data_IF_790230389794
#
_entry.id   IF_790230389794
#
_cell.length_a   1.000
_cell.length_b   1.000
_cell.length_c   1.000
_cell.angle_alpha   90.00
_cell.angle_beta   90.00
_cell.angle_gamma   90.00
#
_symmetry.space_group_name_H-M   'P 1'
#
loop_
_entity.id
_entity.type
_entity.pdbx_description
1 polymer ?
#
# COMPACT_ATOMS: atom_id res chain seq x y z
N UNK A 1 -26.63 -1.20 -3.83
CA UNK A 1 -25.77 -0.57 -5.00
C UNK A 1 -25.32 -2.06 -5.67
N UNK A 2 -25.06 -2.31 -7.22
CA UNK A 2 -24.54 -3.14 -7.49
C UNK A 2 -22.73 -3.68 -6.94
N UNK A 3 -22.15 -4.44 -7.34
CA UNK A 3 -20.69 -4.88 -7.19
C UNK A 3 -20.02 -4.19 -7.98
N UNK A 4 -19.05 -3.46 -7.29
CA UNK A 4 -17.82 -2.85 -8.04
C UNK A 4 -17.28 -3.61 -9.45
N UNK A 5 -17.46 -3.63 -10.44
CA UNK A 5 -16.57 -4.37 -11.75
C UNK A 5 -14.95 -4.20 -11.19
N UNK A 6 -14.14 -5.33 -11.80
CA UNK A 6 -12.56 -5.18 -11.91
C UNK A 6 -12.38 -3.52 -12.48
N UNK A 7 -12.53 -3.64 -13.30
CA UNK A 7 -12.70 -2.04 -13.74
C UNK A 7 -12.32 -1.34 -13.58
N UNK A 8 -13.83 -0.72 -12.65
CA UNK A 8 -14.32 0.23 -12.01
C UNK A 8 -12.96 0.26 -10.50
N UNK A 9 -12.74 -0.75 -9.92
CA UNK A 9 -12.12 -0.66 -8.79
C UNK A 9 -10.48 -0.66 -9.07
N UNK A 10 -9.71 -1.05 -10.57
CA UNK A 10 -8.79 -0.28 -11.36
C UNK A 10 -8.26 0.87 -11.38
N UNK A 11 -9.92 1.54 -12.05
CA UNK A 11 -9.69 2.88 -11.95
C UNK A 11 -10.17 3.97 -10.74
N UNK A 12 -10.64 3.37 -9.17
CA UNK A 12 -10.09 4.24 -8.20
C UNK A 12 -9.05 4.44 -7.77
N UNK A 13 -8.38 3.15 -7.75
CA UNK A 13 -7.30 2.45 -7.06
C UNK A 13 -5.90 3.94 -8.21
N UNK A 14 -6.15 3.92 -9.67
CA UNK A 14 -5.83 4.70 -10.10
C UNK A 14 -5.72 6.72 -9.58
N UNK A 15 -6.92 6.71 -9.11
CA UNK A 15 -7.53 8.20 -8.64
C UNK A 15 -6.59 8.03 -7.07
N UNK A 16 -6.87 6.84 -6.69
CA UNK A 16 -6.51 7.07 -4.93
C UNK A 16 -4.72 7.39 -5.26
N UNK A 17 -3.79 7.24 -6.19
CA UNK A 17 -2.33 7.53 -6.33
C UNK A 17 -2.38 9.04 -6.86
N UNK A 18 -2.95 9.58 -7.63
CA UNK A 18 -3.43 10.50 -8.02
C UNK A 18 -3.33 11.82 -7.17
N UNK A 19 -4.15 11.32 -6.63
CA UNK A 19 -4.88 11.97 -5.48
C UNK A 19 -4.02 12.26 -4.19
N UNK A 20 -3.47 11.02 -3.99
CA UNK A 20 -2.57 10.74 -2.32
C UNK A 20 -1.08 11.10 -2.28
N UNK A 21 -0.83 12.23 -3.29
CA UNK A 21 1.06 12.52 -3.58
C UNK A 21 0.85 13.56 -2.41
N UNK A 22 2.73 13.52 -2.42
CA UNK A 22 3.08 14.54 -0.66
C UNK A 22 4.01 15.94 -1.66
N UNK A 23 3.94 16.71 -1.13
CA UNK A 23 4.49 17.98 -1.85
C UNK A 23 6.24 17.91 -1.38
N UNK A 24 6.38 17.02 0.04
CA UNK A 24 7.96 16.48 0.62
C UNK A 24 7.48 15.31 1.38
N UNK A 25 8.41 14.16 1.75
CA UNK A 25 8.06 13.20 2.12
C UNK A 25 10.19 13.04 2.81
N UNK A 26 9.71 13.17 4.15
CA UNK A 26 11.51 13.12 4.61
C UNK A 26 11.13 11.92 6.20
N UNK A 27 12.12 12.00 6.93
CA UNK A 27 12.24 10.56 7.91
C UNK A 27 11.35 11.25 8.85
N UNK A 28 11.56 12.68 9.10
CA UNK A 28 10.04 13.04 10.22
C UNK A 28 8.66 13.10 9.79
N UNK A 29 9.00 13.22 8.16
CA UNK A 29 7.25 13.01 8.00
C UNK A 29 6.72 11.38 7.86
N UNK A 30 7.93 10.49 7.89
CA UNK A 30 7.50 8.87 7.91
C UNK A 30 7.14 8.78 9.18
N UNK A 31 7.81 9.46 10.45
CA UNK A 31 7.67 9.29 11.89
C UNK A 31 6.26 9.40 11.93
N UNK A 32 5.71 10.67 11.45
CA UNK A 32 4.10 11.18 11.72
C UNK A 32 3.14 10.39 10.86
N UNK A 33 3.34 9.80 9.88
CA UNK A 33 2.92 8.92 8.93
C UNK A 33 2.32 7.57 10.02
N UNK A 34 3.86 6.91 10.50
CA UNK A 34 3.57 5.79 11.24
C UNK A 34 3.01 5.75 12.44
N UNK A 35 3.08 7.21 13.48
CA UNK A 35 2.03 7.66 14.46
C UNK A 35 0.84 7.48 14.19
N UNK A 36 0.30 7.79 13.25
CA UNK A 36 -1.12 8.06 12.63
C UNK A 36 -1.78 6.48 12.46
N UNK A 37 -1.28 5.80 12.15
CA UNK A 37 -1.36 4.13 11.60
C UNK A 37 -1.06 2.98 12.88
N UNK A 38 -0.12 3.81 13.80
CA UNK A 38 -0.31 2.64 14.98
C UNK A 38 -1.25 3.05 15.75
N UNK A 39 -1.81 4.52 15.93
CA UNK A 39 -2.81 5.22 16.84
C UNK A 39 -4.58 4.47 16.27
N UNK A 40 -3.99 4.08 14.79
CA UNK A 40 -5.63 4.02 13.84
C UNK A 40 -5.33 2.16 14.72
N UNK A 41 -4.76 1.57 14.58
CA UNK A 41 -4.25 -0.01 14.86
C UNK A 41 -4.34 -0.57 16.23
N UNK A 42 -3.88 0.81 17.13
CA UNK A 42 -4.50 0.72 18.38
C UNK A 42 -6.08 0.76 18.59
N UNK A 43 -6.87 1.64 18.24
CA UNK A 43 -8.38 2.22 18.45
C UNK A 43 -8.90 1.04 18.15
N UNK A 44 -8.56 0.65 16.84
CA UNK A 44 -8.97 -0.70 16.16
C UNK A 44 -8.77 -2.38 16.45
N UNK A 45 -7.44 -1.82 17.21
CA UNK A 45 -7.26 -3.39 17.58
C UNK A 45 -6.59 -4.68 16.20
N UNK A 46 -6.33 -3.90 15.62
CA UNK A 46 -5.70 -4.46 14.10
C UNK A 46 -4.48 -5.10 14.46
N UNK A 47 -4.11 -6.43 14.24
CA UNK A 47 -3.08 -7.24 14.20
C UNK A 47 -2.24 -7.03 12.92
N UNK A 48 -1.39 -5.99 12.94
CA UNK A 48 -1.18 -5.52 11.62
C UNK A 48 0.63 -5.33 12.22
N UNK A 49 1.26 -5.47 10.77
CA UNK A 49 2.57 -4.83 10.83
C UNK A 49 2.84 -3.63 10.04
N UNK A 50 3.21 -2.58 9.91
CA UNK A 50 3.53 -1.66 9.63
C UNK A 50 5.06 -1.19 8.70
N UNK A 51 5.40 -0.70 7.53
CA UNK A 51 6.93 -0.66 6.95
C UNK A 51 6.98 1.05 6.46
N UNK A 52 7.34 1.68 6.34
CA UNK A 52 8.23 2.79 5.91
C UNK A 52 9.35 2.73 5.40
N UNK A 53 9.53 2.75 4.08
CA UNK A 53 11.03 2.59 3.72
C UNK A 53 11.16 4.05 2.87
N UNK A 54 12.25 5.03 2.67
CA UNK A 54 12.32 6.24 1.83
C UNK A 54 13.73 5.60 0.87
N UNK A 55 14.13 5.37 -0.16
CA UNK A 55 14.89 4.93 -0.79
C UNK A 55 15.56 3.41 -0.68
N UNK A 56 14.91 2.51 -0.25
CA UNK A 56 15.38 1.72 0.02
C UNK A 56 15.45 1.41 1.68
N UNK A 57 15.37 1.95 2.29
CA UNK A 57 16.16 2.48 3.67
C UNK A 57 14.67 2.66 4.39
N UNK A 58 14.83 1.34 5.92
CA UNK A 58 13.66 1.03 6.66
C UNK A 58 13.99 2.58 7.66
N UNK A 59 12.77 3.50 7.32
CA UNK A 59 12.48 4.46 8.58
C UNK A 59 11.50 4.36 9.95
N UNK A 60 10.74 3.01 9.24
CA UNK A 60 9.77 3.31 10.78
C UNK A 60 9.49 1.83 10.08
N UNK A 61 8.98 1.28 11.33
CA UNK A 61 8.84 -0.27 11.45
C UNK A 61 7.91 -0.43 12.87
N UNK A 62 6.64 -1.09 12.72
CA UNK A 62 5.90 -1.67 14.11
C UNK A 62 5.48 -3.05 13.79
N UNK A 63 5.46 -3.48 14.71
CA UNK A 63 4.72 -5.13 14.61
C UNK A 63 3.72 -5.20 15.84
N UNK A 64 2.55 -5.15 15.45
CA UNK A 64 1.79 -5.49 16.60
C UNK A 64 1.40 -6.81 16.97
N UNK A 65 1.12 -6.86 18.27
CA UNK A 65 0.85 -8.51 18.36
C UNK A 65 -0.20 -8.95 17.73
N UNK A 66 -0.08 -10.51 17.59
CA UNK A 66 -0.68 -11.19 16.41
C UNK A 66 0.01 -11.59 15.42
N UNK A 67 1.27 -11.09 14.83
CA UNK A 67 2.11 -10.81 13.37
C UNK A 67 3.03 -11.28 14.03
N UNK A 68 4.14 -11.97 13.35
CA UNK A 68 5.12 -12.76 12.99
C UNK A 68 5.99 -12.37 11.83
N UNK A 69 6.94 -13.50 11.67
CA UNK A 69 7.49 -13.09 10.47
C UNK A 69 7.43 -14.05 9.28
N UNK A 70 6.04 -14.28 9.32
CA UNK A 70 5.18 -14.18 7.97
C UNK A 70 4.67 -12.71 7.45
N UNK A 71 4.13 -12.10 8.58
CA UNK A 71 4.47 -10.26 8.15
C UNK A 71 5.41 -9.64 7.57
N UNK A 72 6.52 -10.13 8.03
CA UNK A 72 7.52 -9.54 7.05
C UNK A 72 8.44 -9.92 6.10
N UNK A 73 7.67 -10.97 5.52
CA UNK A 73 8.02 -11.74 4.23
C UNK A 73 6.67 -10.78 3.51
N UNK A 74 5.75 -10.73 3.52
CA UNK A 74 4.67 -10.30 2.57
C UNK A 74 4.69 -8.68 2.93
N UNK A 75 5.77 -8.30 3.62
CA UNK A 75 6.13 -6.58 3.68
C UNK A 75 6.84 -6.32 2.68
N UNK A 76 7.95 -6.88 2.82
CA UNK A 76 9.00 -6.70 1.70
C UNK A 76 8.64 -7.34 0.14
N UNK A 77 7.99 -8.44 0.12
CA UNK A 77 7.67 -8.70 -1.28
C UNK A 77 6.19 -7.62 -1.64
N UNK A 78 5.49 -6.68 -1.01
CA UNK A 78 4.81 -5.74 -1.51
C UNK A 78 5.35 -4.19 -1.63
N UNK A 79 6.79 -4.37 -0.72
CA UNK A 79 7.94 -3.28 -0.65
C UNK A 79 8.63 -3.49 -2.38
N UNK A 80 8.80 -4.83 -2.81
CA UNK A 80 9.44 -5.14 -3.85
C UNK A 80 8.77 -4.45 -5.29
N UNK A 81 7.35 -4.50 -5.37
CA UNK A 81 6.59 -5.20 -6.30
C UNK A 81 6.67 -3.28 -6.46
N UNK A 82 6.16 -2.37 -5.36
CA UNK A 82 5.73 -0.68 -5.45
C UNK A 82 7.27 -0.52 -6.08
N UNK A 83 8.35 -0.53 -5.75
CA UNK A 83 9.28 -0.10 -5.97
C UNK A 83 9.60 -0.64 -7.66
N UNK A 84 9.61 -1.76 -7.70
CA UNK A 84 9.27 -2.23 -9.60
C UNK A 84 8.83 -1.39 -10.23
N UNK A 85 6.90 -1.64 -10.40
CA UNK A 85 6.25 -1.09 -10.76
C UNK A 85 5.57 0.60 -10.68
N UNK A 86 6.42 1.17 -9.58
CA UNK A 86 5.52 2.29 -9.10
C UNK A 86 4.19 2.58 -8.69
N UNK A 87 3.34 1.89 -8.31
CA UNK A 87 2.28 1.44 -8.43
C UNK A 87 1.65 1.14 -6.47
N UNK A 88 0.21 1.12 -6.33
CA UNK A 88 0.27 0.41 -4.84
C UNK A 88 0.28 -1.21 -5.58
N UNK A 89 0.01 -2.07 -4.72
CA UNK A 89 0.17 -3.61 -4.77
C UNK A 89 -1.52 -3.83 -4.94
N UNK A 90 -2.16 -3.31 -4.79
CA UNK A 90 -3.91 -3.62 -4.79
C UNK A 90 -3.89 -3.42 -6.75
N UNK A 91 -3.56 -2.16 -6.89
CA UNK A 91 -3.49 -1.57 -8.39
C UNK A 91 -3.29 -2.54 -9.48
N UNK A 92 -1.61 -3.12 -9.05
CA UNK A 92 -0.95 -4.26 -9.67
C UNK A 92 -2.15 -5.82 -9.92
N UNK A 93 -2.40 -6.06 -8.71
CA UNK A 93 -3.15 -7.02 -8.67
C UNK A 93 -4.62 -6.73 -9.64
N UNK A 94 -5.42 -5.86 -10.13
CA UNK A 94 -6.37 -5.82 -10.80
C UNK A 94 -6.00 -5.59 -12.38
N UNK A 95 -4.25 -5.05 -12.79
CA UNK A 95 -3.84 -4.74 -14.15
C UNK A 95 -4.58 -5.52 -14.78
N UNK A 96 -4.12 -7.07 -14.46
CA UNK A 96 -4.50 -8.15 -15.73
C UNK A 96 -6.08 -7.83 -15.64
N UNK A 97 -7.00 -7.33 -15.14
CA UNK A 97 -8.71 -7.54 -15.26
C UNK A 97 -8.71 -5.83 -16.41
N UNK A 98 -7.67 -5.19 -16.51
CA UNK A 98 -8.09 -3.94 -17.66
C UNK A 98 -7.19 -4.45 -18.98
N UNK A 99 -6.87 -5.44 -19.23
CA UNK A 99 -5.75 -5.65 -20.53
C UNK A 99 -4.06 -5.42 -20.31
N UNK A 100 -3.46 -4.70 -18.80
CA UNK A 100 -2.53 -4.83 -18.71
C UNK A 100 -1.52 -5.97 -18.37
N UNK A 101 -0.07 -6.09 -18.66
CA UNK A 101 0.49 -7.10 -17.89
C UNK A 101 0.28 -7.75 -16.57
N UNK A 102 0.54 -9.06 -16.22
CA UNK A 102 0.39 -9.72 -14.97
C UNK A 102 1.81 -9.83 -14.59
N UNK A 103 2.30 -9.23 -13.54
CA UNK A 103 3.51 -9.41 -13.07
C UNK A 103 4.25 -10.83 -12.64
N UNK A 104 3.80 -11.89 -12.70
CA UNK A 104 4.25 -13.19 -12.71
C UNK A 104 4.27 -13.51 -14.10
N UNK A 105 3.18 -13.42 -14.79
CA UNK A 105 3.18 -14.26 -16.28
C UNK A 105 3.80 -13.55 -16.90
N UNK A 106 3.60 -12.52 -17.40
CA UNK A 106 3.78 -11.59 -18.64
C UNK A 106 5.35 -11.23 -18.21
N UNK A 107 5.80 -10.48 -17.25
CA UNK A 107 6.64 -9.88 -16.41
C UNK A 107 7.24 -10.68 -16.05
N UNK A 108 7.37 -11.85 -15.62
CA UNK A 108 8.24 -13.27 -15.15
C UNK A 108 8.66 -12.98 -13.78
N UNK A 109 8.24 -12.37 -12.97
CA UNK A 109 8.88 -12.12 -11.37
C UNK A 109 8.49 -13.05 -10.41
N UNK A 110 9.55 -13.54 -10.15
CA UNK A 110 9.71 -14.34 -8.65
C UNK A 110 8.33 -14.46 -7.43
N UNK A 111 7.11 -14.92 -7.77
CA UNK A 111 6.21 -14.49 -6.58
C UNK A 111 6.68 -14.75 -5.11
N UNK A 112 8.11 -15.62 -4.94
CA UNK A 112 8.82 -15.25 -4.02
C UNK A 112 9.04 -14.34 -3.29
N UNK A 113 9.29 -13.54 -3.95
CA UNK A 113 10.08 -12.05 -3.97
C UNK A 113 9.39 -10.81 -4.25
N UNK A 114 7.48 -11.01 -5.09
CA UNK A 114 7.36 -10.25 -5.52
C UNK A 114 5.51 -10.27 -5.01
N UNK A 115 4.77 -9.43 -4.83
CA UNK A 115 3.46 -9.85 -4.53
C UNK A 115 2.14 -8.90 -4.95
N UNK A 116 1.22 -9.24 -5.42
CA UNK A 116 0.06 -8.25 -6.29
C UNK A 116 -1.27 -8.33 -4.87
N UNK A 117 -0.94 -8.76 -3.87
CA UNK A 117 -1.52 -7.98 -2.43
C UNK A 117 -1.80 -7.12 -2.01
N UNK A 118 -2.91 -6.42 -2.04
CA UNK A 118 -2.74 -5.52 -1.63
C UNK A 118 -1.67 -4.80 -0.13
N UNK A 119 -2.00 -3.06 0.29
CA UNK A 119 -0.80 -3.49 1.26
C UNK A 119 0.64 -2.18 1.31
N UNK A 120 0.94 -2.67 0.12
CA UNK A 120 1.77 -1.71 -0.19
C UNK A 120 1.46 -0.48 -1.20
N UNK A 121 1.97 0.75 -0.79
CA UNK A 121 1.60 2.23 -1.52
C UNK A 121 2.79 2.82 -1.38
N UNK A 122 3.05 3.46 -2.93
CA UNK A 122 4.00 4.47 -3.33
C UNK A 122 4.05 5.77 -2.55
N UNK A 123 4.71 5.82 -2.11
CA UNK A 123 5.00 7.29 -1.18
C UNK A 123 5.36 8.16 -2.57
N UNK A 124 4.31 9.21 -3.07
CA UNK A 124 4.95 9.70 -4.61
C UNK A 124 5.08 11.49 -3.92
N UNK A 125 6.22 11.99 -4.42
CA UNK A 125 6.23 13.19 -4.43
C UNK A 125 6.01 14.20 -5.53
N UNK A 126 5.03 15.64 -5.60
CA UNK A 126 5.20 15.92 -6.56
C UNK A 126 6.75 16.53 -7.14
N UNK A 127 6.41 16.48 -8.16
CA UNK A 127 7.66 16.77 -9.15
C UNK A 127 9.13 15.70 -9.15
N UNK A 128 9.24 14.83 -8.58
CA UNK A 128 10.33 13.81 -8.19
C UNK A 128 9.43 12.59 -8.43
N UNK A 129 8.91 12.17 -7.78
CA UNK A 129 8.54 10.51 -8.98
C UNK A 129 8.52 9.71 -7.06
N UNK A 130 8.25 8.58 -7.40
CA UNK A 130 8.20 7.77 -6.02
C UNK A 130 9.40 7.69 -5.25
N UNK A 131 9.48 8.17 -3.66
CA UNK A 131 10.65 8.37 -3.02
C UNK A 131 10.63 7.03 -2.19
N UNK A 132 9.65 6.43 -2.00
CA UNK A 132 9.53 5.26 -1.04
C UNK A 132 8.06 4.40 -0.84
N UNK A 133 8.08 3.58 -0.19
CA UNK A 133 6.67 3.10 0.12
C UNK A 133 6.38 3.09 1.65
N UNK A 134 5.00 2.97 1.90
CA UNK A 134 4.21 2.19 2.68
C UNK A 134 3.58 0.70 2.71
N UNK A 135 3.90 -0.02 3.64
CA UNK A 135 3.50 -1.16 3.60
C UNK A 135 2.20 -1.80 4.82
N UNK A 136 1.60 -2.42 4.76
CA UNK A 136 0.79 -2.71 5.58
C UNK A 136 0.95 -4.59 5.54
N UNK A 137 0.78 -4.84 6.62
CA UNK A 137 0.67 -6.79 6.14
C UNK A 137 -0.22 -6.69 7.68
N UNK A 138 -1.60 -7.79 7.67
CA UNK A 138 -1.97 -8.62 8.84
C UNK A 138 -3.53 -8.77 8.65
N UNK A 139 -3.87 -8.21 7.60
CA UNK A 139 -5.90 -8.48 7.34
C UNK A 139 -5.98 -9.01 6.02
N UNK A 140 -7.08 -9.20 5.52
CA UNK A 140 -7.39 -9.44 4.09
C UNK A 140 -6.33 -7.76 3.47
N UNK A 141 -6.64 -8.27 1.96
CA UNK A 141 -5.80 -7.53 1.32
C UNK A 141 -6.36 -6.36 1.10
N UNK A 142 -7.16 -6.47 0.85
CA UNK A 142 -8.40 -4.79 0.14
C UNK A 142 -8.04 -4.12 1.95
N UNK A 143 -8.13 -4.68 3.04
CA UNK A 143 -8.32 -3.86 4.24
C UNK A 143 -6.66 -3.68 4.89
N UNK A 144 -5.98 -4.02 4.60
CA UNK A 144 -4.34 -4.01 4.42
C UNK A 144 -4.24 -2.54 3.06
N UNK A 145 -4.39 -2.60 2.30
CA UNK A 145 -4.89 -1.47 1.46
C UNK A 145 -5.77 -0.25 2.01
N UNK A 146 -6.75 -0.25 2.13
CA UNK A 146 -7.39 0.68 2.82
C UNK A 146 -7.14 1.18 3.80
N UNK A 147 -6.55 0.15 5.09
CA UNK A 147 -5.22 0.72 6.05
C UNK A 147 -4.22 1.97 5.78
N UNK A 148 -3.28 1.40 4.58
CA UNK A 148 -2.36 2.22 4.40
C UNK A 148 -2.75 3.48 3.27
N UNK A 149 -4.16 3.32 3.00
CA UNK A 149 -4.98 4.34 2.01
C UNK A 149 -5.32 5.66 3.21
N UNK A 150 -5.67 4.97 4.30
CA UNK A 150 -6.21 5.98 5.95
C UNK A 150 -5.04 6.53 6.07
N UNK A 151 -4.11 5.84 6.50
CA UNK A 151 -2.98 6.69 6.89
C UNK A 151 -2.14 8.15 5.93
N UNK A 152 -2.54 8.23 4.62
CA UNK A 152 -1.81 8.51 3.75
C UNK A 152 -3.12 10.10 3.62
N UNK A 153 -4.41 9.55 3.75
CA UNK A 153 -5.32 10.47 4.16
C UNK A 153 -5.11 11.19 4.94
N UNK A 154 -5.06 10.39 6.43
CA UNK A 154 -5.20 11.73 7.30
C UNK A 154 -3.96 12.45 7.63
N UNK A 155 -2.28 11.84 6.72
CA UNK A 155 -1.73 12.65 6.96
C UNK A 155 -1.79 14.52 6.37
N UNK A 156 -2.48 13.72 4.58
CA UNK A 156 -2.54 15.04 3.86
C UNK A 156 -4.14 15.55 4.28
N UNK A 157 -4.62 15.32 5.00
CA UNK A 157 -5.83 16.28 4.88
C UNK A 157 -6.95 15.79 3.75
N UNK A 158 -6.89 14.86 3.47
CA UNK A 158 -7.46 14.06 2.25
C UNK A 158 -8.54 12.91 2.46
N UNK A 159 -9.82 13.22 1.69
CA UNK A 159 -10.69 11.52 1.51
C UNK A 159 -10.35 11.13 0.49
N UNK A 160 -10.70 9.56 0.12
CA UNK A 160 -10.62 8.83 -1.28
C UNK A 160 -11.25 7.80 -1.28
N UNK A 161 -12.24 7.31 -2.23
CA UNK A 161 -13.18 6.12 -2.28
C UNK A 161 -12.19 5.22 -1.71
N UNK A 162 -12.63 3.67 -1.29
CA UNK A 162 -12.26 3.02 -0.38
C UNK A 162 -12.61 1.89 -1.02
N UNK A 163 -12.17 0.50 -1.32
CA UNK A 163 -12.63 -0.40 -2.13
C UNK A 163 -12.49 -1.39 -1.19
N UNK A 164 -13.45 -2.42 -0.73
CA UNK A 164 -13.79 -3.81 0.24
C UNK A 164 -13.49 -4.88 -0.86
N UNK A 165 -13.47 -6.09 -0.14
CA UNK A 165 -13.40 -7.43 -0.86
C UNK A 165 -15.20 -7.68 -1.43
N UNK A 166 -15.92 -7.17 -0.51
CA UNK A 166 -17.55 -6.99 -1.14
C UNK A 166 -17.78 -5.96 -2.29
N UNK A 167 -16.63 -4.97 -2.26
CA UNK A 167 -17.48 -3.99 -2.99
C UNK A 167 -17.68 -4.12 -4.54
#
# INVERSE_FOLDING_TARGET
>A
MGKLSDKEKYNILCKQEEELRFEHFDNDDAWKLGKILVKKAKEDKLPIAIDIQINGYQVFRYGFAGTNGFNEIWLQRKINSVNMIHRSTLRIHYMKSVGQDDLFVDGHLDPDEYSMMGGGFPIYVNGVGVVGVLSVSGLEHHEDHNTAVYGICKFLGKEVKLIHAES
#
